data_IF_594624965968
#
_entry.id   IF_594624965968
#
_cell.length_a   1.000
_cell.length_b   1.000
_cell.length_c   1.000
_cell.angle_alpha   90.00
_cell.angle_beta   90.00
_cell.angle_gamma   90.00
#
_symmetry.space_group_name_H-M   'P 1'
#
loop_
_entity.id
_entity.type
_entity.pdbx_description
1 polymer ?
#
# COMPACT_ATOMS: atom_id res chain seq x y z
N UNK A 1 15.23 -38.99 -48.44
CA UNK A 1 15.41 -39.81 -47.34
C UNK A 1 16.87 -39.49 -46.86
N UNK A 2 16.87 -40.46 -45.66
CA UNK A 2 18.11 -40.43 -45.45
C UNK A 2 18.78 -39.28 -44.48
N UNK A 3 19.18 -39.63 -43.49
CA UNK A 3 20.21 -37.95 -42.83
C UNK A 3 21.26 -38.40 -42.42
N UNK A 4 22.50 -37.44 -42.31
CA UNK A 4 23.44 -37.32 -42.02
C UNK A 4 23.87 -37.66 -40.46
N UNK A 5 24.66 -38.78 -40.39
CA UNK A 5 24.87 -39.20 -38.83
C UNK A 5 25.91 -38.12 -37.95
N UNK A 6 25.52 -37.32 -36.81
CA UNK A 6 27.04 -37.16 -35.79
C UNK A 6 26.75 -37.81 -34.82
N UNK A 7 28.06 -38.18 -34.18
CA UNK A 7 28.32 -39.20 -33.94
C UNK A 7 27.65 -38.71 -32.08
N UNK A 8 28.24 -39.63 -31.03
CA UNK A 8 27.65 -39.36 -29.93
C UNK A 8 28.97 -39.82 -29.01
N UNK A 9 29.71 -38.72 -28.68
CA UNK A 9 31.06 -39.42 -27.51
C UNK A 9 30.85 -39.97 -26.21
N UNK A 10 30.78 -40.68 -25.54
CA UNK A 10 30.01 -40.97 -24.26
C UNK A 10 31.29 -40.79 -23.24
N UNK A 11 31.30 -39.62 -22.82
CA UNK A 11 31.81 -39.32 -21.09
C UNK A 11 31.20 -39.98 -20.37
N UNK A 12 31.64 -41.17 -19.44
CA UNK A 12 31.15 -41.76 -18.32
C UNK A 12 32.10 -41.80 -17.09
N UNK A 13 31.70 -40.60 -16.08
CA UNK A 13 32.57 -39.87 -15.03
C UNK A 13 31.76 -39.48 -14.62
N UNK A 14 31.69 -39.28 -12.81
CA UNK A 14 31.83 -40.69 -11.73
C UNK A 14 30.25 -40.28 -11.40
N UNK A 15 30.02 -41.78 -10.46
CA UNK A 15 28.71 -41.79 -10.17
C UNK A 15 29.02 -42.73 -8.90
N UNK A 16 30.08 -42.77 -8.08
CA UNK A 16 30.79 -43.58 -6.99
C UNK A 16 30.42 -42.43 -5.35
N UNK A 17 30.86 -40.99 -5.75
CA UNK A 17 30.81 -40.46 -4.67
C UNK A 17 29.64 -40.19 -3.69
N UNK A 18 28.61 -40.38 -4.36
CA UNK A 18 26.85 -40.76 -3.16
C UNK A 18 26.88 -41.99 -2.25
N UNK A 19 27.44 -42.91 -2.81
CA UNK A 19 27.39 -44.41 -1.81
C UNK A 19 27.22 -44.36 -0.53
N UNK A 20 27.58 -43.33 0.39
CA UNK A 20 27.58 -43.30 2.14
C UNK A 20 26.90 -42.66 2.68
N UNK A 21 26.05 -41.75 1.99
CA UNK A 21 24.80 -41.10 3.12
C UNK A 21 23.85 -42.08 2.84
N UNK A 22 23.19 -42.36 4.54
CA UNK A 22 22.33 -43.39 4.79
C UNK A 22 21.11 -42.85 4.35
N UNK A 23 19.83 -43.27 4.00
CA UNK A 23 18.55 -43.31 3.63
C UNK A 23 18.09 -42.32 4.66
N UNK A 24 17.37 -41.29 4.07
CA UNK A 24 16.53 -40.37 4.51
C UNK A 24 15.32 -40.80 5.47
N UNK A 25 15.06 -39.58 6.54
CA UNK A 25 14.30 -39.38 7.49
C UNK A 25 14.78 -40.75 8.36
N UNK A 26 15.08 -41.65 8.52
CA UNK A 26 16.17 -42.64 9.35
C UNK A 26 17.41 -41.26 10.13
N UNK A 27 18.05 -40.35 9.34
CA UNK A 27 19.11 -39.88 9.69
C UNK A 27 18.33 -38.41 10.85
N UNK A 28 19.31 -38.74 12.32
CA UNK A 28 19.01 -37.90 13.71
C UNK A 28 19.43 -36.17 12.94
N UNK A 29 18.25 -34.95 12.92
CA UNK A 29 19.21 -33.88 12.41
C UNK A 29 20.29 -32.91 13.46
N UNK A 30 20.86 -32.41 12.45
CA UNK A 30 21.91 -31.29 13.54
C UNK A 30 21.20 -30.52 14.88
N UNK A 31 21.36 -30.99 16.32
CA UNK A 31 21.17 -30.36 17.55
C UNK A 31 21.19 -29.16 17.27
N UNK A 32 21.62 -27.80 16.48
CA UNK A 32 21.22 -26.83 16.17
C UNK A 32 19.77 -26.37 15.70
N UNK A 33 19.11 -27.21 15.54
CA UNK A 33 17.70 -27.08 14.98
C UNK A 33 17.00 -26.69 16.46
N UNK A 34 17.11 -27.14 17.59
CA UNK A 34 16.68 -27.03 18.93
C UNK A 34 17.20 -26.22 20.12
N UNK A 35 18.37 -25.71 19.12
CA UNK A 35 19.16 -24.07 20.20
C UNK A 35 18.57 -23.07 19.70
N UNK A 36 17.81 -22.42 20.65
CA UNK A 36 17.35 -21.38 20.63
C UNK A 36 17.89 -20.14 19.89
N UNK A 37 17.64 -18.98 18.92
CA UNK A 37 17.82 -17.94 18.42
C UNK A 37 19.01 -18.40 17.17
N UNK A 38 19.34 -19.55 16.81
CA UNK A 38 20.03 -19.91 15.50
C UNK A 38 19.59 -20.03 14.51
N UNK A 39 20.17 -19.36 13.66
CA UNK A 39 19.40 -19.68 11.86
C UNK A 39 18.62 -21.17 11.66
N UNK A 40 19.37 -21.90 12.56
CA UNK A 40 18.69 -23.24 12.10
C UNK A 40 17.06 -23.66 12.77
N UNK A 41 17.56 -23.14 14.09
CA UNK A 41 16.24 -22.68 14.86
C UNK A 41 15.23 -21.78 14.72
N UNK A 42 15.24 -20.87 13.62
CA UNK A 42 14.73 -19.78 12.89
C UNK A 42 14.15 -20.97 11.64
N UNK A 43 14.54 -21.92 11.12
CA UNK A 43 14.36 -22.87 10.07
C UNK A 43 13.01 -23.59 10.68
N UNK A 44 12.88 -24.12 12.04
CA UNK A 44 12.11 -24.95 12.40
C UNK A 44 11.09 -24.30 12.91
N UNK A 45 10.81 -23.09 13.37
CA UNK A 45 9.89 -22.13 13.59
C UNK A 45 9.33 -21.97 12.64
N UNK A 46 9.76 -21.13 11.40
CA UNK A 46 9.57 -20.42 10.49
C UNK A 46 9.40 -22.04 9.12
N UNK A 47 9.49 -23.24 9.25
CA UNK A 47 8.62 -24.05 8.71
C UNK A 47 6.74 -24.30 8.96
N UNK A 48 6.04 -24.64 7.78
CA UNK A 48 4.70 -25.21 7.90
C UNK A 48 4.98 -26.01 8.68
N UNK A 49 4.10 -26.40 9.54
CA UNK A 49 3.94 -27.29 10.86
C UNK A 49 3.75 -28.93 10.06
N UNK A 50 3.05 -29.23 9.21
CA UNK A 50 3.15 -30.05 8.06
C UNK A 50 3.56 -29.44 6.54
N UNK A 51 5.15 -30.28 6.67
CA UNK A 51 6.02 -29.18 5.45
C UNK A 51 6.02 -30.42 4.34
N UNK A 52 6.24 -29.79 2.91
CA UNK A 52 6.47 -30.61 2.10
C UNK A 52 8.31 -31.08 1.95
N UNK A 53 8.46 -32.75 1.53
CA UNK A 53 9.87 -32.66 1.95
C UNK A 53 9.89 -33.93 0.52
N UNK A 54 11.49 -34.51 0.06
CA UNK A 54 11.35 -35.28 -0.73
C UNK A 54 12.77 -35.66 -0.49
N UNK A 55 13.51 -36.88 -1.91
CA UNK A 55 14.55 -37.23 -2.03
C UNK A 55 14.77 -36.47 -3.09
N UNK A 56 14.56 -35.73 -3.88
CA UNK A 56 14.64 -35.47 -4.86
C UNK A 56 13.72 -34.07 -4.77
N UNK A 57 14.14 -33.13 -6.16
CA UNK A 57 12.90 -31.49 -6.54
C UNK A 57 11.62 -32.01 -6.43
N UNK A 58 10.94 -33.23 -6.47
CA UNK A 58 9.35 -33.58 -6.22
C UNK A 58 8.49 -32.92 -5.49
N UNK A 59 9.16 -32.80 -4.35
CA UNK A 59 8.33 -32.81 -3.41
C UNK A 59 6.80 -33.19 -2.56
N UNK A 60 7.18 -34.48 -3.25
CA UNK A 60 6.12 -36.07 -2.82
C UNK A 60 5.96 -36.42 -1.32
N UNK A 61 6.44 -35.89 -0.20
CA UNK A 61 6.36 -36.22 1.33
C UNK A 61 5.38 -35.06 1.87
N UNK A 62 4.81 -35.79 2.63
CA UNK A 62 4.20 -34.41 3.25
C UNK A 62 4.10 -35.01 5.01
N UNK A 63 5.18 -34.38 6.04
CA UNK A 63 5.70 -34.68 7.23
C UNK A 63 5.40 -33.44 8.04
N UNK A 64 5.50 -33.73 9.19
CA UNK A 64 5.93 -33.21 10.39
C UNK A 64 7.38 -32.09 10.18
N UNK A 65 7.23 -31.01 10.74
CA UNK A 65 8.65 -30.42 9.96
C UNK A 65 9.59 -30.56 10.69
N UNK A 66 9.40 -31.06 12.06
CA UNK A 66 10.44 -31.79 12.99
C UNK A 66 11.00 -33.62 12.18
N UNK A 67 10.31 -33.77 11.03
CA UNK A 67 10.81 -35.35 10.69
C UNK A 67 11.21 -34.65 9.56
N UNK A 68 10.44 -33.45 8.84
CA UNK A 68 11.18 -32.81 7.16
C UNK A 68 12.82 -32.29 7.22
N UNK A 69 12.79 -32.13 8.31
CA UNK A 69 14.47 -31.82 8.33
C UNK A 69 15.49 -32.73 8.03
N UNK A 70 14.84 -34.06 8.14
CA UNK A 70 15.59 -35.57 8.10
C UNK A 70 15.60 -35.60 6.54
N UNK A 71 15.14 -35.32 5.67
CA UNK A 71 15.17 -34.75 3.89
C UNK A 71 15.81 -34.03 3.41
N UNK A 72 16.80 -34.34 2.24
CA UNK A 72 17.49 -33.33 1.58
C UNK A 72 16.57 -31.64 0.95
N UNK A 73 15.63 -32.58 0.87
CA UNK A 73 14.67 -30.86 0.16
C UNK A 73 13.48 -31.12 0.89
N UNK A 74 13.29 -29.68 1.15
CA UNK A 74 11.93 -29.51 1.61
C UNK A 74 11.38 -28.16 2.01
N UNK A 75 10.27 -28.27 2.11
CA UNK A 75 9.19 -26.44 2.17
C UNK A 75 10.04 -26.07 3.68
N UNK A 76 10.25 -24.81 3.07
CA UNK A 76 11.20 -23.57 4.04
C UNK A 76 10.10 -22.91 4.41
N UNK A 77 9.31 -21.99 3.41
CA UNK A 77 8.27 -20.90 3.75
C UNK A 77 6.97 -21.69 3.95
N UNK A 78 6.10 -20.82 5.18
CA UNK A 78 4.84 -21.35 4.87
C UNK A 78 3.86 -20.90 4.21
N UNK A 79 2.84 -21.48 3.61
CA UNK A 79 1.67 -21.24 2.70
C UNK A 79 1.14 -19.73 3.28
N UNK A 80 1.35 -19.02 2.06
CA UNK A 80 1.07 -17.16 2.24
C UNK A 80 1.76 -16.62 3.15
N UNK A 81 2.95 -17.26 3.57
CA UNK A 81 3.92 -16.33 4.76
C UNK A 81 5.65 -16.68 4.17
N UNK A 82 6.18 -15.25 3.67
CA UNK A 82 7.51 -15.49 3.37
C UNK A 82 8.01 -14.97 4.43
N UNK A 83 9.26 -15.82 5.04
CA UNK A 83 10.18 -15.51 6.25
C UNK A 83 11.51 -15.71 5.95
N UNK A 84 12.09 -16.39 4.49
CA UNK A 84 13.09 -16.29 3.86
C UNK A 84 13.19 -16.32 2.81
N UNK A 85 14.01 -15.77 2.32
CA UNK A 85 14.48 -14.86 0.98
C UNK A 85 15.51 -15.96 0.79
N UNK A 86 15.55 -17.37 -0.73
CA UNK A 86 15.97 -18.13 -0.70
C UNK A 86 16.39 -18.06 -2.29
N UNK A 87 17.86 -18.03 -2.48
CA UNK A 87 18.43 -18.04 -4.21
C UNK A 87 18.86 -19.28 -4.28
N UNK A 88 18.58 -19.90 -5.44
CA UNK A 88 18.99 -21.23 -5.84
C UNK A 88 19.85 -20.61 -7.28
N UNK A 89 21.75 -20.79 -6.72
CA UNK A 89 22.88 -20.52 -7.84
C UNK A 89 23.31 -21.79 -8.39
N UNK A 90 23.10 -21.80 -9.48
CA UNK A 90 23.15 -22.72 -10.27
C UNK A 90 24.91 -22.55 -10.81
N UNK A 91 25.66 -21.77 -10.43
CA UNK A 91 27.09 -21.87 -10.84
C UNK A 91 28.26 -22.31 -9.66
N UNK A 92 29.11 -22.61 -9.51
CA UNK A 92 30.27 -23.31 -8.13
C UNK A 92 30.56 -22.24 -7.50
N UNK A 93 30.00 -21.13 -7.13
CA UNK A 93 30.68 -19.91 -6.58
C UNK A 93 29.61 -19.51 -4.94
N UNK A 94 30.06 -19.93 -4.34
CA UNK A 94 29.18 -19.98 -3.05
C UNK A 94 28.79 -18.92 -2.36
N UNK A 95 30.01 -17.91 -2.27
CA UNK A 95 30.80 -16.59 -2.05
C UNK A 95 30.28 -15.55 -3.07
N UNK A 96 29.18 -15.67 -4.09
CA UNK A 96 28.77 -14.33 -4.86
C UNK A 96 28.36 -13.61 -4.33
N UNK A 97 27.65 -13.37 -3.35
CA UNK A 97 27.39 -11.95 -1.99
C UNK A 97 27.71 -11.50 -2.15
N UNK A 98 29.66 -11.70 -1.43
CA UNK A 98 30.78 -11.28 -1.08
C UNK A 98 31.23 -10.19 -2.44
N UNK A 99 31.49 -11.18 -3.67
CA UNK A 99 31.46 -10.74 -5.09
C UNK A 99 31.00 -9.52 -5.38
N UNK A 100 29.78 -9.70 -5.11
CA UNK A 100 28.74 -8.36 -5.17
C UNK A 100 28.26 -7.53 -4.61
N UNK A 101 29.29 -7.16 -3.28
CA UNK A 101 29.14 -6.32 -2.46
C UNK A 101 27.71 -6.39 -1.30
N UNK A 102 27.04 -7.25 -1.36
CA UNK A 102 25.42 -7.51 -0.94
C UNK A 102 25.57 -7.74 0.52
N UNK A 103 25.21 -8.23 1.48
CA UNK A 103 25.02 -8.52 2.77
C UNK A 103 25.22 -9.96 2.86
N UNK A 104 25.92 -10.77 4.18
CA UNK A 104 26.04 -11.90 4.20
C UNK A 104 24.91 -12.87 4.45
N UNK A 105 24.37 -13.90 4.10
CA UNK A 105 23.53 -14.40 4.05
C UNK A 105 23.57 -15.36 5.36
N UNK A 106 22.78 -15.69 6.07
CA UNK A 106 22.27 -16.43 7.30
C UNK A 106 23.14 -17.72 7.29
N UNK A 107 22.52 -18.36 6.05
CA UNK A 107 22.94 -19.50 5.74
C UNK A 107 23.41 -20.20 4.28
N UNK A 108 24.57 -20.32 4.30
CA UNK A 108 24.86 -21.25 3.01
C UNK A 108 24.65 -22.71 2.42
N UNK A 109 24.10 -23.13 1.93
CA UNK A 109 23.70 -24.02 1.49
C UNK A 109 24.16 -24.93 0.16
N UNK A 110 25.51 -25.63 0.14
CA UNK A 110 25.90 -26.14 -1.37
C UNK A 110 26.31 -27.35 -0.96
N UNK A 111 25.76 -27.78 -2.67
CA UNK A 111 26.05 -29.48 -3.25
C UNK A 111 27.63 -29.57 -3.45
N UNK A 112 27.80 -30.51 -2.82
CA UNK A 112 28.81 -31.13 -2.16
C UNK A 112 29.75 -31.34 -3.81
N UNK A 113 29.15 -31.82 -4.80
CA UNK A 113 29.54 -32.09 -5.83
C UNK A 113 29.72 -30.92 -7.16
N UNK A 114 28.69 -30.67 -7.41
CA UNK A 114 29.08 -29.20 -8.38
C UNK A 114 28.46 -28.22 -7.73
N UNK A 115 28.84 -28.04 -6.33
CA UNK A 115 29.00 -26.25 -6.17
C UNK A 115 27.69 -25.60 -5.97
N UNK A 116 26.91 -26.18 -6.80
CA UNK A 116 25.60 -25.11 -6.32
C UNK A 116 24.83 -25.08 -5.65
N UNK A 117 24.37 -23.95 -5.10
CA UNK A 117 24.39 -23.25 -3.31
C UNK A 117 22.85 -22.39 -3.38
N UNK A 118 22.22 -23.04 -2.52
CA UNK A 118 21.14 -22.44 -1.64
C UNK A 118 21.81 -20.77 -0.74
N UNK A 119 21.28 -19.58 -1.01
CA UNK A 119 21.69 -18.46 -0.21
C UNK A 119 20.42 -18.44 0.74
N UNK A 120 20.14 -18.12 1.76
CA UNK A 120 19.21 -17.72 2.95
C UNK A 120 19.39 -16.27 3.34
N UNK A 121 18.21 -15.74 3.51
CA UNK A 121 18.48 -14.45 3.96
C UNK A 121 16.96 -14.26 4.71
N UNK A 122 17.20 -14.33 6.38
CA UNK A 122 16.21 -14.30 7.15
C UNK A 122 15.62 -12.82 7.00
N UNK A 123 14.11 -12.69 6.96
CA UNK A 123 13.55 -11.51 6.98
C UNK A 123 12.35 -11.60 7.75
N UNK A 124 11.76 -10.08 8.39
CA UNK A 124 10.61 -9.89 8.96
C UNK A 124 9.13 -10.71 7.90
N UNK A 125 8.37 -11.79 8.85
CA UNK A 125 7.32 -12.55 7.89
C UNK A 125 6.62 -11.63 7.09
N UNK A 126 6.36 -11.76 5.67
CA UNK A 126 5.85 -11.06 5.04
C UNK A 126 4.60 -12.02 4.40
N UNK A 127 2.82 -11.63 4.79
CA UNK A 127 2.05 -11.97 4.59
C UNK A 127 1.77 -11.72 3.25
N UNK A 128 1.63 -13.17 2.08
CA UNK A 128 1.72 -13.17 0.64
C UNK A 128 -0.06 -13.48 0.57
N UNK A 129 -1.48 -13.57 1.15
CA UNK A 129 -1.95 -13.68 0.89
C UNK A 129 -3.26 -12.76 0.75
N UNK A 130 -4.30 -13.02 0.18
CA UNK A 130 -5.12 -11.91 -0.86
C UNK A 130 -5.72 -11.19 0.84
N UNK A 131 -5.49 -11.60 1.70
CA UNK A 131 -5.28 -10.53 3.21
C UNK A 131 -4.12 -9.57 3.38
N UNK A 132 -2.96 -9.81 2.69
CA UNK A 132 -1.86 -9.66 2.82
C UNK A 132 -1.73 -7.35 2.77
N UNK A 133 -0.74 -6.58 3.00
CA UNK A 133 -0.47 -5.87 2.41
C UNK A 133 0.28 -5.62 1.24
N UNK A 134 -0.12 -5.02 -0.24
CA UNK A 134 0.16 -4.82 -1.27
C UNK A 134 1.99 -4.13 -1.48
N UNK A 135 1.91 -3.14 -0.27
CA UNK A 135 3.19 -2.43 -0.27
C UNK A 135 4.05 -3.49 0.19
N UNK A 136 4.21 -4.31 1.43
CA UNK A 136 5.44 -5.25 1.65
C UNK A 136 5.51 -6.42 0.83
N UNK A 137 4.03 -6.56 0.05
CA UNK A 137 4.83 -7.90 -1.02
C UNK A 137 5.42 -7.58 -2.36
N UNK A 138 5.45 -6.16 -2.61
CA UNK A 138 5.55 -5.78 -4.05
C UNK A 138 7.11 -5.53 -3.43
N UNK A 139 7.55 -5.20 -2.24
CA UNK A 139 8.91 -4.09 -2.13
C UNK A 139 9.80 -5.27 -1.77
N UNK A 140 9.58 -6.46 -1.04
CA UNK A 140 10.08 -8.16 -0.66
C UNK A 140 10.50 -8.19 -2.46
N UNK A 141 9.12 -7.90 -3.49
CA UNK A 141 9.55 -9.09 -4.73
C UNK A 141 10.91 -7.81 -5.24
N UNK A 142 10.53 -6.53 -4.94
CA UNK A 142 11.19 -5.76 -5.85
C UNK A 142 12.87 -6.34 -5.39
N UNK A 143 13.12 -6.44 -3.92
CA UNK A 143 14.45 -6.93 -3.24
C UNK A 143 14.54 -7.73 -3.71
N UNK A 144 13.94 -9.08 -3.52
CA UNK A 144 14.10 -10.49 -4.19
C UNK A 144 15.00 -10.41 -5.68
N UNK A 145 14.50 -9.47 -6.70
CA UNK A 145 14.77 -9.54 -7.99
C UNK A 145 16.00 -9.06 -8.54
N UNK A 146 16.09 -7.76 -7.66
CA UNK A 146 17.48 -6.91 -7.58
C UNK A 146 18.72 -7.88 -6.97
N UNK A 147 18.47 -8.41 -5.49
CA UNK A 147 19.15 -9.67 -5.19
C UNK A 147 19.52 -10.57 -6.03
N UNK A 148 18.75 -11.27 -6.54
CA UNK A 148 18.83 -12.65 -7.93
C UNK A 148 19.35 -11.90 -9.11
N UNK A 149 19.33 -11.11 -9.29
CA UNK A 149 19.90 -10.25 -10.50
C UNK A 149 21.43 -10.25 -10.23
N UNK A 150 21.85 -9.59 -9.24
CA UNK A 150 23.12 -9.46 -8.43
C UNK A 150 23.87 -11.13 -8.27
N UNK A 151 23.13 -11.77 -7.98
CA UNK A 151 23.52 -12.96 -7.09
C UNK A 151 23.63 -13.94 -8.68
N UNK A 152 23.69 -13.71 -9.63
CA UNK A 152 22.99 -14.26 -11.01
C UNK A 152 22.34 -15.82 -10.31
N UNK A 153 21.08 -15.80 -9.54
CA UNK A 153 20.17 -16.68 -9.15
C UNK A 153 19.33 -16.67 -10.30
N UNK A 154 18.42 -18.21 -9.94
CA UNK A 154 17.34 -18.24 -11.08
C UNK A 154 16.50 -17.80 -10.69
N UNK A 155 15.59 -16.69 -11.62
CA UNK A 155 14.61 -15.79 -11.58
C UNK A 155 13.38 -16.42 -11.47
N UNK A 156 13.27 -17.78 -11.66
CA UNK A 156 11.68 -18.05 -11.84
C UNK A 156 11.52 -18.69 -10.44
N UNK A 157 12.60 -19.61 -9.83
CA UNK A 157 12.41 -20.26 -8.42
C UNK A 157 11.88 -19.13 -7.49
N UNK A 158 12.05 -18.00 -7.43
CA UNK A 158 11.21 -17.18 -6.26
C UNK A 158 11.20 -17.54 -4.79
N UNK A 159 12.48 -17.72 -4.58
CA UNK A 159 12.36 -18.64 -3.06
C UNK A 159 11.93 -20.28 -2.90
N UNK A 160 10.88 -20.60 -4.12
CA UNK A 160 10.43 -22.14 -3.57
C UNK A 160 9.53 -22.82 -3.12
N UNK A 161 8.89 -23.73 -3.85
CA UNK A 161 8.31 -24.19 -2.55
C UNK A 161 8.56 -24.87 -2.17
N UNK A 162 10.07 -25.39 -2.46
CA UNK A 162 10.79 -26.72 -1.61
C UNK A 162 12.25 -25.85 -1.95
N UNK A 163 13.06 -26.61 -0.78
CA UNK A 163 14.40 -25.53 -1.07
C UNK A 163 15.07 -26.87 -0.25
N UNK A 164 16.91 -26.78 -0.70
CA UNK A 164 18.08 -27.63 -0.32
C UNK A 164 18.34 -27.38 1.35
N UNK A 165 17.31 -28.66 2.00
CA UNK A 165 17.41 -28.83 3.82
C UNK A 165 19.13 -28.33 4.82
N UNK A 166 18.62 -27.35 4.91
CA UNK A 166 19.95 -27.11 5.80
C UNK A 166 20.55 -27.83 6.97
N UNK A 167 22.20 -28.07 6.81
CA UNK A 167 22.06 -28.87 7.80
C UNK A 167 21.92 -30.70 7.43
N UNK A 168 21.60 -31.05 6.31
CA UNK A 168 21.16 -32.37 6.02
C UNK A 168 21.95 -32.63 5.10
N UNK A 169 23.44 -33.50 5.42
CA UNK A 169 24.41 -34.56 4.64
C UNK A 169 24.94 -34.16 3.79
N UNK A 170 23.74 -34.69 2.68
CA UNK A 170 23.87 -34.37 0.81
C UNK A 170 24.65 -33.12 0.91
N UNK A 171 24.13 -32.15 1.58
CA UNK A 171 24.76 -30.67 1.31
C UNK A 171 26.17 -30.62 2.49
N UNK A 172 26.71 -29.44 1.75
CA UNK A 172 27.61 -29.01 2.99
C UNK A 172 26.99 -27.36 3.59
N UNK A 173 26.76 -27.60 4.61
CA UNK A 173 25.60 -25.91 5.08
C UNK A 173 27.07 -25.02 6.04
N UNK A 174 26.89 -24.11 5.85
CA UNK A 174 27.34 -23.29 6.66
C UNK A 174 26.66 -22.15 7.73
N UNK A 175 26.45 -21.73 8.47
CA UNK A 175 25.68 -20.15 9.18
C UNK A 175 26.64 -19.09 9.34
N UNK A 176 26.21 -18.14 8.71
CA UNK A 176 27.00 -16.68 9.23
C UNK A 176 26.90 -16.06 10.28
N UNK A 177 25.39 -15.86 10.41
CA UNK A 177 25.00 -15.21 11.83
C UNK A 177 23.22 -15.71 11.77
N UNK A 178 22.67 -15.28 12.51
CA UNK A 178 21.21 -15.63 13.11
C UNK A 178 20.44 -14.05 12.99
N UNK A 179 21.09 -13.20 12.23
CA UNK A 179 20.20 -11.60 12.39
C UNK A 179 19.41 -11.79 10.87
N UNK A 180 17.92 -10.77 11.50
CA UNK A 180 17.07 -10.96 10.96
C UNK A 180 16.95 -9.28 9.98
N UNK A 181 17.77 -9.25 8.76
CA UNK A 181 17.21 -8.16 7.82
C UNK A 181 15.98 -7.45 7.75
N UNK A 182 15.76 -6.23 8.02
CA UNK A 182 14.40 -5.54 7.75
C UNK A 182 14.54 -5.55 6.02
N UNK A 183 13.38 -5.17 5.54
CA UNK A 183 13.33 -5.25 3.87
C UNK A 183 13.80 -3.58 3.16
N UNK A 184 14.23 -2.66 4.35
CA UNK A 184 14.55 -1.43 4.39
C UNK A 184 16.26 -1.89 4.39
N UNK A 185 16.72 -2.48 5.47
CA UNK A 185 18.22 -3.36 5.39
C UNK A 185 18.62 -3.84 4.08
N UNK A 186 18.07 -4.74 3.64
CA UNK A 186 18.28 -5.27 2.61
C UNK A 186 18.30 -4.44 0.92
N UNK A 187 17.19 -3.53 1.21
CA UNK A 187 17.30 -2.40 0.24
C UNK A 187 18.27 -1.36 0.12
N UNK A 188 18.91 -0.81 0.89
CA UNK A 188 19.77 -0.08 1.20
C UNK A 188 21.18 -0.49 0.32
N UNK A 189 21.19 -1.67 -0.17
CA UNK A 189 22.76 -2.44 -0.77
C UNK A 189 22.02 -2.33 -2.34
N UNK A 190 21.08 -2.09 -2.91
CA UNK A 190 20.67 -2.51 -4.43
C UNK A 190 19.61 -1.52 -4.66
N UNK A 191 20.24 -1.55 -5.99
CA UNK A 191 18.98 -0.20 -7.19
C UNK A 191 17.37 -1.04 -6.81
N UNK A 192 16.72 -0.94 -6.73
CA UNK A 192 15.67 -1.09 -6.51
C UNK A 192 14.41 -0.30 -7.89
N UNK A 193 14.37 -0.95 -8.49
CA UNK A 193 13.90 -1.15 -9.70
C UNK A 193 12.21 -1.02 -9.39
N UNK A 194 11.78 -0.35 -8.26
CA UNK A 194 10.50 -0.51 -8.06
C UNK A 194 9.87 0.07 -9.25
N UNK A 195 9.11 -0.38 -10.11
CA UNK A 195 7.96 0.70 -11.34
C UNK A 195 6.63 1.31 -10.63
N UNK A 196 6.92 2.36 -10.98
CA UNK A 196 5.79 3.74 -10.60
C UNK A 196 4.63 3.01 -10.53
N UNK A 197 4.21 2.92 -9.39
CA UNK A 197 2.47 2.52 -9.41
C UNK A 197 1.30 2.57 -10.50
N UNK A 198 1.34 1.88 -11.14
CA UNK A 198 0.81 1.72 -12.39
C UNK A 198 -0.34 2.44 -12.21
N UNK A 199 -0.46 4.08 -12.44
CA UNK A 199 -1.40 4.63 -12.24
C UNK A 199 -2.57 4.87 -13.02
N UNK A 200 -3.70 3.95 -13.42
CA UNK A 200 -4.77 3.86 -13.92
C UNK A 200 -5.54 1.90 -14.46
N UNK A 201 -6.77 2.38 -15.12
CA UNK A 201 -7.49 0.73 -15.05
C UNK A 201 -6.27 0.10 -15.87
N UNK A 202 -5.98 -1.20 -15.56
CA UNK A 202 -5.40 -2.18 -15.93
C UNK A 202 -5.84 -3.07 -16.87
N UNK A 203 -6.30 -2.36 -18.12
CA UNK A 203 -7.31 -2.65 -19.06
C UNK A 203 -7.04 -3.97 -19.68
N UNK A 204 -5.54 -4.63 -19.72
CA UNK A 204 -4.77 -5.47 -20.61
C UNK A 204 -4.64 -6.73 -19.00
N UNK A 205 -4.73 -6.28 -18.21
CA UNK A 205 -4.70 -7.68 -17.61
C UNK A 205 -6.06 -8.35 -17.15
N UNK A 206 -7.31 -7.48 -17.80
CA UNK A 206 -8.72 -8.15 -17.82
C UNK A 206 -9.30 -8.51 -18.96
N UNK A 207 -8.53 -9.59 -19.82
CA UNK A 207 -9.41 -9.42 -21.98
C UNK A 207 -10.72 -9.84 -21.58
N UNK A 208 -10.91 -10.70 -20.84
CA UNK A 208 -12.68 -11.60 -20.30
C UNK A 208 -13.68 -11.46 -20.00
N UNK A 209 -13.52 -10.35 -19.29
CA UNK A 209 -14.70 -9.92 -18.66
C UNK A 209 -15.13 -8.09 -18.71
N UNK A 210 -16.53 -8.30 -19.61
CA UNK A 210 -17.18 -7.00 -19.90
C UNK A 210 -17.76 -6.46 -18.51
N UNK A 211 -18.08 -6.80 -17.49
CA UNK A 211 -18.46 -6.07 -16.27
C UNK A 211 -17.17 -5.56 -15.55
N UNK A 212 -16.11 -6.46 -15.50
CA UNK A 212 -14.66 -6.10 -14.84
C UNK A 212 -14.04 -5.05 -15.57
N UNK A 213 -14.28 -4.72 -16.93
CA UNK A 213 -13.99 -3.68 -17.97
C UNK A 213 -14.49 -2.39 -17.60
N UNK A 214 -15.79 -2.63 -17.64
CA UNK A 214 -16.26 -1.57 -17.54
C UNK A 214 -16.40 -0.62 -15.70
N UNK A 215 -16.06 -2.25 -14.87
CA UNK A 215 -16.06 -1.60 -13.47
C UNK A 215 -14.41 -1.09 -13.26
N UNK A 216 -13.45 -1.07 -13.78
CA UNK A 216 -12.34 -0.41 -14.02
C UNK A 216 -12.19 0.83 -14.55
N UNK A 217 -12.85 0.58 -15.72
CA UNK A 217 -13.00 2.22 -16.28
C UNK A 217 -14.03 3.11 -15.65
N UNK A 218 -14.85 2.31 -15.03
CA UNK A 218 -16.13 3.81 -14.32
C UNK A 218 -15.41 3.81 -12.85
N UNK A 219 -14.66 3.15 -12.26
CA UNK A 219 -14.27 3.60 -10.86
C UNK A 219 -12.84 4.46 -11.07
N UNK A 220 -11.98 4.33 -12.07
CA UNK A 220 -10.73 5.17 -12.31
C UNK A 220 -11.73 6.78 -12.68
N UNK A 221 -12.58 6.48 -13.50
CA UNK A 221 -13.33 7.61 -13.72
C UNK A 221 -13.90 8.40 -12.45
N UNK A 222 -14.97 7.93 -11.64
CA UNK A 222 -15.26 8.20 -10.56
C UNK A 222 -14.54 8.81 -9.68
N UNK A 223 -13.07 8.19 -9.04
CA UNK A 223 -12.01 8.69 -8.34
C UNK A 223 -11.52 10.03 -9.25
N UNK A 224 -11.85 10.13 -10.24
CA UNK A 224 -11.20 11.72 -10.95
C UNK A 224 -12.28 12.58 -11.04
N UNK A 225 -13.22 12.57 -10.81
CA UNK A 225 -14.62 13.51 -10.53
C UNK A 225 -14.98 13.74 -9.35
N UNK A 226 -14.98 12.70 -8.29
CA UNK A 226 -15.55 12.66 -6.88
C UNK A 226 -15.32 13.75 -5.76
N UNK A 227 -14.45 14.45 -6.02
CA UNK A 227 -13.96 15.58 -4.96
C UNK A 227 -15.00 16.85 -5.57
N UNK A 228 -14.48 16.79 -7.07
CA UNK A 228 -15.31 18.06 -7.67
C UNK A 228 -16.74 18.25 -7.67
N UNK A 229 -16.98 16.85 -7.56
CA UNK A 229 -18.63 16.70 -7.33
C UNK A 229 -19.03 16.58 -5.96
N UNK A 230 -18.26 16.51 -4.91
CA UNK A 230 -18.75 16.58 -3.85
C UNK A 230 -18.36 18.52 -3.17
N UNK A 231 -17.46 19.21 -3.77
CA UNK A 231 -17.31 20.71 -3.79
C UNK A 231 -18.65 21.17 -4.50
N UNK A 232 -19.18 20.85 -5.46
CA UNK A 232 -20.27 21.54 -5.79
C UNK A 232 -21.66 21.05 -6.43
N UNK A 233 -21.82 19.97 -5.56
CA UNK A 233 -23.09 19.16 -6.10
C UNK A 233 -23.43 18.21 -5.02
N UNK A 234 -24.07 17.05 -5.36
CA UNK A 234 -24.30 16.25 -4.77
C UNK A 234 -24.45 14.43 -5.37
N UNK A 235 -24.43 13.59 -4.58
CA UNK A 235 -24.36 11.46 -5.05
C UNK A 235 -25.42 11.57 -5.64
N UNK A 236 -26.57 12.42 -5.85
CA UNK A 236 -27.38 12.11 -7.78
C UNK A 236 -27.25 12.94 -8.84
N UNK A 237 -25.95 14.19 -8.51
CA UNK A 237 -25.62 14.71 -9.73
C UNK A 237 -24.18 13.35 -10.10
N UNK A 238 -23.37 13.27 -9.29
CA UNK A 238 -22.34 12.40 -9.39
C UNK A 238 -23.08 10.76 -10.16
N UNK A 239 -23.78 10.04 -9.51
CA UNK A 239 -24.56 9.40 -9.89
C UNK A 239 -24.83 9.50 -11.36
N UNK A 240 -25.56 10.20 -11.57
CA UNK A 240 -26.03 10.45 -13.17
C UNK A 240 -24.78 11.16 -14.35
N UNK A 241 -23.79 11.61 -13.67
CA UNK A 241 -22.36 11.80 -14.63
C UNK A 241 -22.01 9.93 -14.51
N UNK A 242 -21.50 9.45 -13.62
CA UNK A 242 -21.11 7.79 -13.57
C UNK A 242 -22.32 7.38 -14.93
N UNK A 243 -23.49 7.01 -14.67
CA UNK A 243 -24.43 6.50 -15.59
C UNK A 243 -24.12 6.67 -16.98
N UNK A 244 -24.14 8.41 -17.05
CA UNK A 244 -24.07 8.66 -18.44
C UNK A 244 -22.49 8.26 -18.82
N UNK A 245 -21.30 8.38 -18.07
CA UNK A 245 -20.67 7.75 -18.83
C UNK A 245 -19.93 6.14 -18.91
N UNK A 246 -21.09 5.40 -18.14
CA UNK A 246 -21.11 3.73 -17.90
C UNK A 246 -21.97 3.27 -19.36
N UNK A 247 -23.07 4.07 -19.83
CA UNK A 247 -23.57 4.21 -20.90
C UNK A 247 -22.64 4.09 -22.27
N UNK A 248 -21.99 5.33 -22.87
CA UNK A 248 -20.88 5.71 -23.37
C UNK A 248 -20.05 4.49 -23.24
N UNK A 249 -19.39 3.83 -22.44
CA UNK A 249 -18.68 2.70 -22.14
C UNK A 249 -18.89 1.44 -22.47
N UNK A 250 -20.83 1.21 -22.67
CA UNK A 250 -20.84 -0.47 -23.01
C UNK A 250 -21.32 -0.79 -24.31
N UNK A 251 -19.95 -0.08 -25.41
CA UNK A 251 -19.94 -0.72 -26.40
C UNK A 251 -19.20 -1.69 -26.80
N UNK A 252 -19.41 -3.09 -25.92
CA UNK A 252 -18.82 -4.07 -26.23
C UNK A 252 -18.34 -4.97 -27.47
N UNK A 253 -19.90 -5.07 -27.80
CA UNK A 253 -20.06 -5.10 -28.98
C UNK A 253 -19.53 -4.89 -30.60
N UNK A 254 -18.95 -3.42 -30.44
CA UNK A 254 -17.82 -2.98 -30.78
C UNK A 254 -16.64 -2.80 -31.02
N UNK A 255 -16.48 -3.86 -29.93
CA UNK A 255 -14.99 -3.97 -29.38
C UNK A 255 -14.30 -5.45 -29.17
N UNK A 256 -15.43 -6.08 -29.75
CA UNK A 256 -15.01 -7.62 -30.56
C UNK A 256 -15.98 -9.00 -29.36
N UNK A 257 -16.81 -8.23 -28.50
CA UNK A 257 -17.83 -8.86 -27.74
C UNK A 257 -18.78 -9.43 -28.53
N UNK A 258 -19.50 -10.14 -27.85
CA UNK A 258 -20.99 -10.83 -28.85
C UNK A 258 -21.67 -9.92 -28.06
N UNK A 259 -22.13 -9.52 -27.43
CA UNK A 259 -22.91 -8.29 -26.67
C UNK A 259 -22.32 -7.53 -26.00
N UNK A 260 -22.90 -6.38 -25.93
CA UNK A 260 -22.77 -5.27 -24.62
C UNK A 260 -23.49 -5.87 -23.13
N UNK A 261 -23.25 -5.45 -22.50
CA UNK A 261 -24.13 -5.54 -20.96
C UNK A 261 -25.97 -4.88 -20.91
N UNK A 262 -26.57 -5.33 -20.43
CA UNK A 262 -27.62 -5.33 -20.04
C UNK A 262 -28.01 -3.56 -19.47
N UNK A 263 -29.11 -3.01 -19.86
CA UNK A 263 -29.12 -1.31 -18.73
C UNK A 263 -29.14 -1.94 -17.44
N UNK A 264 -29.95 -2.89 -16.84
CA UNK A 264 -29.51 -3.11 -15.08
C UNK A 264 -28.45 -4.18 -14.71
N UNK A 265 -27.42 -4.37 -15.20
CA UNK A 265 -26.21 -4.74 -14.90
C UNK A 265 -25.41 -3.28 -14.96
N UNK A 266 -25.38 -2.66 -15.78
CA UNK A 266 -24.75 -0.74 -15.88
C UNK A 266 -25.30 -0.20 -14.83
N UNK A 267 -26.46 0.00 -14.49
CA UNK A 267 -26.76 0.28 -13.72
C UNK A 267 -27.15 0.12 -11.65
N UNK A 268 -26.22 -1.31 -12.09
CA UNK A 268 -25.94 -2.08 -10.91
C UNK A 268 -24.57 -1.52 -10.71
N UNK A 269 -23.96 -1.78 -11.42
CA UNK A 269 -21.96 -1.59 -11.42
C UNK A 269 -22.28 0.23 -11.21
N UNK A 270 -23.13 1.54 -11.69
CA UNK A 270 -23.09 2.35 -11.74
C UNK A 270 -23.59 2.94 -10.15
N UNK A 271 -24.42 2.32 -9.68
CA UNK A 271 -25.06 2.30 -7.97
C UNK A 271 -24.10 2.24 -6.93
N UNK A 272 -23.10 0.70 -7.28
CA UNK A 272 -22.07 0.31 -6.58
C UNK A 272 -20.60 0.96 -6.35
N UNK A 273 -20.26 2.05 -7.58
CA UNK A 273 -19.21 2.54 -7.67
C UNK A 273 -19.51 3.57 -6.90
N UNK A 274 -20.65 4.64 -7.39
CA UNK A 274 -21.38 5.54 -7.02
C UNK A 274 -21.35 5.63 -5.20
N UNK A 275 -21.82 4.94 -4.82
CA UNK A 275 -22.01 4.47 -3.08
C UNK A 275 -20.66 4.32 -2.91
N UNK A 276 -19.88 3.68 -2.63
CA UNK A 276 -18.80 3.18 -2.39
C UNK A 276 -17.69 4.49 -2.61
N UNK A 277 -17.48 5.10 -3.77
CA UNK A 277 -16.42 6.04 -3.83
C UNK A 277 -17.00 7.55 -3.36
N UNK A 278 -18.50 8.02 -3.24
CA UNK A 278 -19.07 8.90 -2.36
C UNK A 278 -18.70 8.51 -0.98
N UNK A 279 -18.92 7.15 -0.19
CA UNK A 279 -18.59 7.17 1.13
C UNK A 279 -17.35 6.81 1.74
N UNK A 280 -16.55 6.34 1.04
CA UNK A 280 -15.05 5.43 1.18
C UNK A 280 -13.89 6.31 0.44
N UNK A 281 -13.92 6.81 -0.38
CA UNK A 281 -12.83 7.07 -1.46
C UNK A 281 -12.78 8.46 -1.35
N UNK A 282 -11.06 8.34 -0.36
CA UNK A 282 -10.34 10.37 0.26
C UNK A 282 -9.20 10.10 -0.48
N UNK A 283 -8.97 9.29 -1.57
CA UNK A 283 -7.74 10.08 -2.73
C UNK A 283 -8.47 11.54 -3.78
N UNK A 284 -6.84 12.05 -3.68
CA UNK A 284 -6.97 12.95 -4.39
C UNK A 284 -5.88 13.40 -5.67
N UNK A 285 -6.43 13.52 -7.21
CA UNK A 285 -5.61 13.82 -7.64
C UNK A 285 -4.59 14.92 -7.59
N UNK A 286 -4.85 16.05 -6.59
CA UNK A 286 -4.04 16.56 -5.37
C UNK A 286 -3.17 15.56 -5.00
N UNK A 287 -2.22 14.50 -5.71
CA UNK A 287 -1.40 14.17 -4.76
C UNK A 287 -0.21 15.05 -3.89
N UNK A 288 0.08 14.70 -3.01
CA UNK A 288 0.71 15.65 -1.91
C UNK A 288 2.02 15.87 -2.68
N UNK A 289 1.99 17.20 -2.73
CA UNK A 289 3.58 18.08 -3.93
C UNK A 289 4.24 18.17 -2.94
N UNK A 290 4.74 17.68 -1.91
CA UNK A 290 4.97 17.95 -0.64
C UNK A 290 4.29 18.70 -0.29
N UNK A 291 4.41 19.43 1.33
CA UNK A 291 4.37 20.49 1.61
C UNK A 291 4.56 22.26 1.43
N UNK A 292 5.26 21.75 0.56
CA UNK A 292 6.08 22.71 -0.34
C UNK A 292 5.80 23.06 -1.65
N UNK A 293 5.03 22.18 -2.03
CA UNK A 293 4.80 22.66 -3.81
C UNK A 293 6.19 22.99 -4.83
N UNK A 294 7.12 22.03 -4.49
CA UNK A 294 8.31 22.06 -4.99
C UNK A 294 8.45 22.06 -5.98
N UNK A 295 9.20 22.56 -7.21
CA UNK A 295 9.29 22.36 -8.82
C UNK A 295 10.00 20.94 -9.24
N UNK A 296 9.49 20.58 -9.63
CA UNK A 296 9.95 19.09 -10.57
C UNK A 296 11.57 19.35 -11.28
N UNK A 297 11.79 20.19 -11.60
CA UNK A 297 13.22 20.29 -12.87
C UNK A 297 14.47 20.71 -11.50
N UNK A 298 14.12 21.01 -10.18
CA UNK A 298 15.00 20.73 -8.67
C UNK A 298 15.61 19.28 -8.91
N UNK A 299 16.87 19.38 -8.71
CA UNK A 299 17.06 17.82 -8.25
C UNK A 299 16.53 16.68 -7.01
N UNK A 300 16.19 15.50 -7.19
CA UNK A 300 15.60 15.10 -5.91
C UNK A 300 16.46 15.03 -4.79
N UNK A 301 17.37 14.93 -4.69
CA UNK A 301 18.18 15.82 -3.21
C UNK A 301 18.36 16.91 -2.62
N UNK A 302 17.96 17.90 -3.37
CA UNK A 302 17.68 19.24 -3.31
C UNK A 302 16.68 19.70 -2.57
N UNK A 303 15.16 18.95 -3.06
CA UNK A 303 13.78 18.93 -2.81
C UNK A 303 13.89 18.17 -1.91
N UNK A 304 14.58 17.26 -1.05
CA UNK A 304 14.70 16.34 -0.07
C UNK A 304 15.25 17.31 0.50
N UNK A 305 16.62 17.80 0.47
CA UNK A 305 16.85 18.83 1.66
C UNK A 305 15.98 20.08 2.14
N UNK A 306 15.41 20.72 1.20
CA UNK A 306 14.65 22.09 1.28
C UNK A 306 13.35 21.34 2.30
N UNK A 307 13.07 20.38 1.91
CA UNK A 307 12.04 19.59 2.58
C UNK A 307 12.16 19.05 4.09
N UNK A 308 13.43 18.48 4.30
CA UNK A 308 14.58 18.45 5.86
C UNK A 308 14.48 19.97 6.18
N UNK A 309 15.13 20.79 6.06
CA UNK A 309 15.01 21.94 6.59
C UNK A 309 13.79 22.59 7.12
N UNK A 310 12.63 22.91 5.84
CA UNK A 310 11.08 23.28 6.40
C UNK A 310 11.08 22.44 8.13
N UNK A 311 10.81 21.18 7.76
CA UNK A 311 10.35 20.30 8.55
C UNK A 311 11.26 20.53 10.31
N UNK A 312 12.58 20.59 9.95
CA UNK A 312 13.95 20.95 10.73
C UNK A 312 13.51 22.41 11.74
N UNK A 313 12.61 23.55 10.97
CA UNK A 313 12.24 24.59 10.92
C UNK A 313 10.73 24.35 11.73
N UNK A 314 10.20 23.83 12.06
CA UNK A 314 8.58 23.39 12.51
C UNK A 314 9.10 22.55 13.38
N UNK A 315 9.71 21.98 13.75
CA UNK A 315 9.51 20.59 14.98
C UNK A 315 10.81 22.10 16.04
N UNK A 316 11.46 22.48 15.54
CA UNK A 316 12.09 23.93 16.42
C UNK A 316 10.97 24.40 16.61
N UNK A 317 10.08 25.17 16.31
CA UNK A 317 9.30 25.63 16.83
C UNK A 317 8.25 25.54 17.19
N UNK A 318 7.86 24.38 17.58
CA UNK A 318 7.15 23.07 18.06
C UNK A 318 7.49 23.23 19.77
N UNK A 319 9.11 22.94 19.74
CA UNK A 319 9.48 22.55 20.80
C UNK A 319 9.57 23.86 21.45
N UNK A 320 10.25 24.90 20.90
CA UNK A 320 10.32 26.16 21.45
C UNK A 320 8.79 26.96 22.06
N UNK A 321 7.77 26.58 20.99
CA UNK A 321 6.46 26.57 21.78
C UNK A 321 6.11 26.20 23.26
N UNK A 322 6.53 24.55 23.00
CA UNK A 322 5.86 23.42 24.03
C UNK A 322 7.05 24.62 25.35
N UNK A 323 8.19 24.99 25.27
CA UNK A 323 9.09 25.69 26.47
C UNK A 323 8.37 26.68 26.60
N UNK A 324 7.58 27.48 25.85
CA UNK A 324 7.36 29.07 26.44
C UNK A 324 6.16 28.55 27.63
N UNK A 325 5.39 27.46 26.83
CA UNK A 325 4.04 27.35 26.87
C UNK A 325 4.43 26.61 28.60
N UNK A 326 5.22 25.81 29.06
CA UNK A 326 5.47 25.29 30.16
C UNK A 326 6.32 26.18 30.90
N UNK A 327 7.18 27.02 30.68
CA UNK A 327 7.63 28.38 31.37
C UNK A 327 6.61 28.77 32.10
N UNK A 328 5.31 29.17 31.25
CA UNK A 328 3.92 30.44 31.31
C UNK A 328 3.69 29.35 32.99
N UNK A 329 3.04 28.27 32.53
CA UNK A 329 2.24 27.32 33.22
C UNK A 329 3.60 27.03 34.72
N UNK A 330 4.42 27.10 35.09
CA UNK A 330 4.83 27.08 36.20
C UNK A 330 5.38 28.38 36.75
N UNK A 331 5.50 29.41 36.52
CA UNK A 331 5.04 30.68 36.76
C UNK A 331 4.06 30.66 37.37
N UNK A 332 2.70 30.75 36.50
CA UNK A 332 1.18 30.65 36.87
C UNK A 332 0.60 29.36 38.12
N UNK A 333 1.97 29.00 38.56
CA UNK A 333 1.72 27.61 39.95
C UNK A 333 2.55 28.58 40.94
N UNK A 334 3.48 29.88 40.32
CA UNK A 334 5.08 30.06 41.65
C UNK A 334 5.99 29.06 41.45
N UNK A 335 6.07 27.90 40.35
CA UNK A 335 6.90 26.97 40.98
C UNK A 335 8.55 27.75 40.21
N UNK A 336 9.79 26.98 40.71
CA UNK A 336 11.06 27.36 40.07
C UNK A 336 11.40 27.25 38.51
N UNK A 337 11.71 28.05 37.99
CA UNK A 337 12.29 27.93 36.72
C UNK A 337 13.09 27.08 36.24
N UNK A 338 12.94 25.54 36.79
CA UNK A 338 14.06 24.40 36.33
C UNK A 338 13.92 23.43 35.12
N UNK A 339 15.41 23.72 34.89
CA UNK A 339 15.21 23.11 33.44
C UNK A 339 14.93 21.20 33.36
N UNK A 340 14.62 20.87 34.52
CA UNK A 340 14.11 19.38 34.60
C UNK A 340 12.57 19.68 34.73
N UNK A 341 11.71 20.84 35.90
CA UNK A 341 10.94 21.09 35.62
C UNK A 341 10.28 21.24 34.20
N UNK A 342 10.25 22.14 33.34
CA UNK A 342 10.35 22.36 32.02
C UNK A 342 10.62 21.60 31.28
N UNK A 343 11.49 20.74 31.64
CA UNK A 343 11.56 19.63 30.73
C UNK A 343 10.58 18.61 30.92
N UNK A 344 10.36 18.16 31.76
CA UNK A 344 8.86 17.51 32.63
C UNK A 344 7.29 17.98 31.68
N UNK A 345 7.03 19.20 32.32
CA UNK A 345 6.05 19.93 31.74
C UNK A 345 5.98 19.80 30.36
N UNK A 346 6.93 20.41 29.99
CA UNK A 346 6.95 20.30 28.02
C UNK A 346 7.20 19.19 27.50
N UNK A 347 7.36 17.71 28.39
CA UNK A 347 7.58 16.35 27.57
C UNK A 347 8.50 16.51 26.47
N UNK A 348 9.34 16.86 26.85
CA UNK A 348 11.15 16.95 26.33
C UNK A 348 12.24 16.18 27.59
N UNK A 349 13.30 16.16 27.06
CA UNK A 349 14.64 16.21 27.52
C UNK A 349 15.28 17.39 28.22
N UNK A 350 15.81 16.97 29.56
CA UNK A 350 16.10 18.36 30.14
C UNK A 350 17.58 18.88 28.97
N UNK A 351 18.60 17.95 28.63
CA UNK A 351 19.32 18.57 27.42
C UNK A 351 18.61 19.26 25.88
N UNK A 352 17.30 18.77 25.76
CA UNK A 352 16.56 19.22 24.37
C UNK A 352 16.61 20.52 24.95
N UNK A 353 15.62 21.09 26.53
CA UNK A 353 15.99 22.48 26.67
C UNK A 353 16.68 23.25 26.86
N UNK A 354 17.94 22.40 27.40
CA UNK A 354 19.45 23.20 27.45
C UNK A 354 19.78 23.98 26.31
N UNK A 355 19.45 23.32 24.73
CA UNK A 355 19.74 23.55 23.97
C UNK A 355 19.03 25.40 22.83
N UNK A 356 17.60 24.84 24.06
CA UNK A 356 16.76 26.09 23.57
C UNK A 356 17.18 27.58 24.89
N UNK A 357 18.37 27.66 25.37
CA UNK A 357 18.23 28.76 26.18
C UNK A 357 18.36 30.30 26.11
N UNK A 358 17.92 30.51 24.40
CA UNK A 358 17.31 31.70 23.85
C UNK A 358 15.59 32.06 25.09
N UNK A 359 15.57 30.57 24.78
CA UNK A 359 14.19 30.87 25.19
C UNK A 359 13.94 30.78 26.49
N UNK A 360 14.72 30.46 27.20
CA UNK A 360 14.52 30.58 29.03
C UNK A 360 14.97 32.28 29.14
N UNK A 361 16.03 32.89 28.35
CA UNK A 361 16.15 33.83 29.06
C UNK A 361 15.16 35.42 27.94
N UNK A 362 14.27 34.36 27.22
CA UNK A 362 13.03 35.43 26.44
C UNK A 362 12.24 35.24 27.80
N UNK A 363 11.60 34.45 28.05
CA UNK A 363 10.83 34.36 28.93
C UNK A 363 11.34 34.44 30.40
N UNK A 364 12.32 35.35 30.91
CA UNK A 364 13.05 35.29 32.31
C UNK A 364 13.24 36.82 32.37
N UNK A 365 12.76 37.34 30.99
CA UNK A 365 12.48 38.85 30.82
C UNK A 365 11.34 39.75 31.00
N UNK A 366 11.36 40.45 31.71
CA UNK A 366 9.70 40.93 32.20
C UNK A 366 9.66 41.60 30.86
N UNK A 367 9.03 41.10 30.13
CA UNK A 367 8.91 41.84 28.78
C UNK A 367 7.35 42.83 29.52
N UNK A 368 7.86 44.12 29.37
CA UNK A 368 7.14 45.42 30.13
C UNK A 368 6.06 45.56 28.60
N UNK A 369 4.83 45.15 28.82
CA UNK A 369 3.59 45.35 28.15
C UNK A 369 2.78 46.44 28.28
N UNK A 370 3.33 47.93 27.42
CA UNK A 370 2.75 48.94 27.58
C UNK A 370 1.32 48.81 27.74
N UNK A 371 0.36 48.38 28.55
CA UNK A 371 -1.31 48.38 28.38
C UNK A 371 -1.59 49.76 27.94
N UNK A 372 -2.12 50.02 26.75
CA UNK A 372 -2.65 51.34 26.24
C UNK A 372 -3.79 51.38 26.88
N UNK A 373 -3.68 52.57 27.93
CA UNK A 373 -5.10 52.69 28.62
C UNK A 373 -6.05 53.28 27.79
N UNK A 374 -7.75 52.76 28.23
CA UNK A 374 -8.59 53.06 27.16
C UNK A 374 -8.63 54.75 28.17
N UNK A 375 -8.62 55.76 27.10
CA UNK A 375 -9.30 57.09 27.53
C UNK A 375 -10.49 57.78 26.57
N UNK A 376 -11.15 58.64 26.93
CA UNK A 376 -12.67 58.56 25.80
C UNK A 376 -12.06 60.27 25.19
N UNK A 377 -12.87 59.78 24.11
CA UNK A 377 -12.07 60.94 22.83
C UNK A 377 -13.12 62.57 23.44
N UNK A 378 -12.27 63.18 22.84
CA UNK A 378 -12.64 64.35 22.49
C UNK A 378 -12.29 65.38 20.65
N UNK A 379 -12.75 66.27 20.41
CA UNK A 379 -13.18 66.37 18.73
C UNK A 379 -11.76 67.42 18.72
N UNK A 380 -11.63 67.45 17.38
CA UNK A 380 -11.34 68.88 16.40
C UNK A 380 -10.56 70.12 16.84
N UNK A 381 -9.35 69.70 15.99
CA UNK A 381 -9.06 70.93 14.68
C UNK A 381 -8.42 71.06 13.92
N UNK A 382 -8.04 71.77 12.94
CA UNK A 382 -7.96 71.75 11.40
C UNK A 382 -6.83 72.87 10.86
N UNK A 383 -6.40 71.84 9.48
CA UNK A 383 -5.16 72.69 8.95
C UNK A 383 -4.40 73.14 8.71
N UNK A 384 -3.58 73.81 7.99
CA UNK A 384 -3.71 74.24 5.92
C UNK A 384 -2.70 73.30 5.90
N UNK A 385 -2.65 73.42 4.29
CA UNK A 385 -2.42 72.59 2.83
C UNK A 385 -1.22 73.34 2.29
N UNK A 386 0.18 72.23 1.80
CA UNK A 386 0.93 72.59 0.83
C UNK A 386 0.94 71.19 0.31
N UNK A 387 0.89 70.50 -1.42
CA UNK A 387 1.77 71.07 -2.66
C UNK A 387 3.27 71.29 -2.71
N UNK A 388 4.19 70.57 -3.35
CA UNK A 388 3.45 69.50 -4.69
C UNK A 388 4.81 68.90 -5.24
N UNK A 389 4.28 67.95 -5.40
CA UNK A 389 5.18 66.74 -6.57
C UNK A 389 6.85 66.70 -6.37
N UNK A 390 7.46 65.41 -6.57
CA UNK A 390 7.06 64.69 -8.13
C UNK A 390 7.20 63.29 -8.07
N UNK A 391 6.75 61.91 -8.93
CA UNK A 391 7.39 61.03 -9.12
C UNK A 391 8.34 60.49 -8.51
N UNK A 392 8.21 58.81 -8.94
CA UNK A 392 7.21 57.94 -9.72
C UNK A 392 6.92 57.06 -9.37
N UNK A 393 5.98 55.63 -9.51
CA UNK A 393 5.54 54.34 -9.49
C UNK A 393 5.27 54.18 -10.55
N UNK A 394 5.82 52.07 -10.81
CA UNK A 394 4.65 51.31 -10.95
C UNK A 394 5.03 50.04 -10.40
N UNK A 395 3.84 49.43 -8.98
CA UNK A 395 3.91 48.36 -8.55
C UNK A 395 2.77 47.66 -8.96
N UNK A 396 2.96 46.20 -9.68
CA UNK A 396 1.94 45.19 -10.08
C UNK A 396 1.49 44.40 -8.64
N UNK A 397 -0.01 44.91 -8.40
CA UNK A 397 -0.78 44.11 -7.90
C UNK A 397 -1.60 43.24 -8.51
N UNK A 398 -1.91 42.09 -7.64
CA UNK A 398 -2.67 40.88 -8.22
C UNK A 398 -3.72 41.42 -8.66
N UNK A 399 -4.37 41.00 -9.99
CA UNK A 399 -5.78 40.68 -9.90
C UNK A 399 -6.09 39.81 -9.81
N UNK A 400 -7.26 39.55 -8.72
CA UNK A 400 -8.29 38.57 -9.24
C UNK A 400 -9.93 39.44 -9.60
N UNK A 401 -10.64 38.18 -10.63
CA UNK A 401 -11.60 38.83 -11.35
C UNK A 401 -12.49 37.69 -12.06
N UNK A 402 -13.65 36.74 -11.44
CA UNK A 402 -15.23 36.94 -12.00
C UNK A 402 -15.27 35.75 -13.76
N UNK A 403 -15.97 35.05 -13.54
CA UNK A 403 -16.58 34.01 -14.82
C UNK A 403 -17.01 35.32 -15.65
N UNK A 404 -16.55 34.65 -17.06
CA UNK A 404 -17.71 35.19 -18.14
C UNK A 404 -18.64 34.62 -18.57
N UNK A 405 -19.76 35.12 -18.53
CA UNK A 405 -21.19 34.77 -19.65
C UNK A 405 -20.43 35.02 -20.87
N UNK A 406 -21.13 33.97 -21.89
CA UNK A 406 -21.00 34.46 -23.21
C UNK A 406 -22.73 34.26 -23.84
N UNK A 407 -22.75 35.38 -24.00
CA UNK A 407 -24.55 35.38 -25.24
C UNK A 407 -23.48 36.58 -25.77
N UNK A 408 -23.78 37.18 -27.60
CA UNK A 408 -24.77 35.76 -28.22
C UNK A 408 -24.84 36.64 -29.40
N UNK A 409 -24.20 35.94 -30.85
CA UNK A 409 -24.57 36.26 -31.79
C UNK A 409 -25.88 35.88 -33.08
N UNK A 410 -26.73 35.30 -33.36
CA UNK A 410 -27.03 35.86 -34.72
C UNK A 410 -27.12 34.96 -35.64
N UNK A 411 -28.50 33.93 -36.20
CA UNK A 411 -28.35 33.37 -37.36
C UNK A 411 -29.62 33.02 -38.51
N UNK A 412 -30.20 34.02 -38.51
CA UNK A 412 -31.81 33.78 -39.40
C UNK A 412 -32.26 32.66 -39.48
N UNK A 413 -33.87 32.62 -39.49
CA UNK A 413 -34.79 32.29 -40.62
C UNK A 413 -34.75 31.13 -40.58
N UNK A 414 -36.51 30.48 -41.25
CA UNK A 414 -37.33 29.38 -41.36
C UNK A 414 -38.36 28.53 -40.54
N UNK A 415 -39.46 29.26 -40.11
CA UNK A 415 -40.91 29.00 -40.62
C UNK A 415 -41.46 27.64 -40.68
N UNK A 416 -42.23 27.57 -39.67
CA UNK A 416 -43.92 26.94 -40.06
C UNK A 416 -43.52 25.40 -39.93
N UNK A 417 -45.09 24.95 -39.62
CA UNK A 417 -46.41 25.63 -39.36
C UNK A 417 -47.06 24.33 -37.98
N UNK A 418 -47.86 24.92 -37.41
CA UNK A 418 -49.37 24.50 -37.09
C UNK A 418 -49.37 22.48 -36.23
N UNK A 419 -50.32 22.17 -35.82
CA UNK A 419 -51.68 22.68 -35.38
C UNK A 419 -51.85 22.55 -33.99
N UNK A 420 -52.54 23.54 -33.06
CA UNK A 420 -53.73 23.02 -32.41
C UNK A 420 -54.01 21.82 -32.09
N UNK A 421 -54.13 21.31 -30.44
CA UNK A 421 -55.30 21.31 -29.47
C UNK A 421 -55.15 20.19 -28.11
N UNK A 422 -55.57 20.32 -27.13
CA UNK A 422 -55.99 21.83 -26.40
C UNK A 422 -55.92 20.29 -24.73
N UNK A 423 -56.99 21.22 -23.73
CA UNK A 423 -57.60 22.29 -23.19
C UNK A 423 -57.04 23.25 -21.75
N UNK A 424 -57.83 23.77 -21.65
CA UNK A 424 -58.10 23.95 -19.55
C UNK A 424 -59.46 24.12 -18.92
N UNK A 425 -59.89 24.22 -17.86
CA UNK A 425 -59.31 25.46 -16.75
C UNK A 425 -59.76 24.91 -15.10
N UNK A 426 -58.67 25.55 -14.41
CA UNK A 426 -58.83 26.17 -13.08
C UNK A 426 -59.04 25.48 -11.60
N UNK A 427 -58.80 25.77 -10.87
CA UNK A 427 -58.42 26.74 -10.03
C UNK A 427 -58.81 26.76 -8.61
N UNK A 428 -58.43 28.26 -8.33
CA UNK A 428 -57.99 28.03 -6.66
C UNK A 428 -57.37 27.41 -5.82
N UNK A 429 -56.26 27.33 -5.32
CA UNK A 429 -56.07 28.80 -3.52
C UNK A 429 -57.07 28.40 -2.39
N UNK A 430 -56.39 28.67 -1.23
CA UNK A 430 -56.86 28.12 -0.22
C UNK A 430 -55.81 28.43 0.70
N UNK A 431 -54.77 29.34 1.42
CA UNK A 431 -54.16 29.37 2.70
C UNK A 431 -54.69 29.00 3.67
N UNK A 432 -54.66 28.41 4.69
CA UNK A 432 -54.40 28.72 6.59
C UNK A 432 -54.02 28.16 7.07
N UNK A 433 -52.61 28.61 7.71
CA UNK A 433 -52.77 27.91 9.59
C UNK A 433 -52.63 29.20 10.36
N UNK A 434 -52.27 29.43 11.58
CA UNK A 434 -51.96 28.52 12.34
C UNK A 434 -52.01 27.93 13.39
N UNK A 435 -51.82 26.69 14.37
CA UNK A 435 -51.92 26.96 15.47
C UNK A 435 -50.75 26.01 16.55
N UNK A 436 -50.80 26.25 17.97
CA UNK A 436 -49.73 25.55 18.65
C UNK A 436 -49.94 25.23 20.43
N UNK A 437 -49.69 24.03 20.27
CA UNK A 437 -48.70 23.84 21.95
C UNK A 437 -48.48 22.04 22.15
N UNK A 438 -47.58 22.35 22.79
CA UNK A 438 -47.32 21.23 23.69
C UNK A 438 -48.08 19.53 23.62
N UNK A 439 -47.16 18.72 23.67
CA UNK A 439 -46.28 18.27 24.55
C UNK A 439 -45.04 17.47 24.44
N UNK A 440 -43.93 16.91 25.03
CA UNK A 440 -43.18 15.89 24.85
C UNK A 440 -42.64 15.01 25.58
N UNK A 441 -42.56 14.01 25.83
CA UNK A 441 -41.85 12.91 26.52
C UNK A 441 -40.05 12.91 26.67
N UNK A 442 -39.90 12.75 27.69
CA UNK A 442 -38.37 12.32 28.17
C UNK A 442 -37.52 10.53 27.38
N UNK A 443 -36.49 10.71 27.29
CA UNK A 443 -36.08 9.46 26.58
C UNK A 443 -35.99 7.96 27.30
N UNK A 444 -36.07 7.10 27.23
CA UNK A 444 -36.26 6.07 27.93
C UNK A 444 -35.05 5.21 27.78
N UNK A 445 -33.70 4.73 28.47
CA UNK A 445 -33.10 4.32 28.76
C UNK A 445 -33.05 2.62 28.14
N UNK A 446 -32.47 2.31 27.11
CA UNK A 446 -32.03 0.50 26.59
C UNK A 446 -31.00 0.19 26.13
N UNK A 447 -30.31 -0.85 26.64
CA UNK A 447 -29.19 -1.21 26.45
C UNK A 447 -28.69 -1.56 25.26
N UNK A 448 -26.96 -1.84 25.08
CA UNK A 448 -26.38 -1.46 23.54
C UNK A 448 -26.01 -3.27 23.39
N UNK A 449 -27.09 -3.50 21.99
CA UNK A 449 -26.69 -5.00 21.74
C UNK A 449 -25.37 -5.12 20.68
N UNK A 450 -24.87 -6.25 20.95
CA UNK A 450 -23.27 -6.37 20.33
C UNK A 450 -24.17 -7.16 18.84
N UNK A 451 -23.82 -7.04 17.57
CA UNK A 451 -23.70 -7.65 15.93
C UNK A 451 -22.60 -8.73 15.57
N UNK A 452 -22.97 -9.28 16.40
CA UNK A 452 -22.11 -10.73 15.55
C UNK A 452 -22.79 -10.73 14.27
N UNK A 453 -20.99 -10.28 13.19
CA UNK A 453 -21.63 -10.46 11.94
C UNK A 453 -21.38 -12.01 10.97
N UNK A 454 -22.82 -12.32 10.93
CA UNK A 454 -22.84 -13.93 10.68
C UNK A 454 -22.66 -13.55 8.92
N UNK A 455 -21.21 -14.57 8.45
CA UNK A 455 -21.32 -14.41 7.23
C UNK A 455 -21.76 -15.20 5.84
N UNK A 456 -22.82 -15.04 5.27
CA UNK A 456 -23.31 -15.74 4.53
C UNK A 456 -22.56 -16.42 3.49
N UNK A 457 -21.87 -17.70 3.35
CA UNK A 457 -21.27 -18.05 2.11
C UNK A 457 -22.23 -18.61 1.35
N UNK A 458 -21.90 -18.48 0.06
CA UNK A 458 -23.10 -18.96 -0.91
C UNK A 458 -22.50 -19.93 -2.01
N UNK A 459 -22.23 -20.99 -1.19
CA UNK A 459 -21.89 -22.42 -2.22
C UNK A 459 -22.27 -22.48 -3.45
N UNK A 460 -21.68 -22.05 -4.68
CA UNK A 460 -22.17 -22.83 -5.45
C UNK A 460 -21.51 -25.00 -5.73
N UNK A 461 -22.84 -25.50 -5.79
CA UNK A 461 -22.53 -26.72 -5.80
C UNK A 461 -21.66 -27.39 -6.88
N UNK A 462 -20.88 -27.62 -6.96
CA UNK A 462 -20.45 -28.88 -8.38
C UNK A 462 -20.60 -30.18 -8.16
N UNK A 463 -21.53 -30.74 -8.64
CA UNK A 463 -21.76 -32.51 -8.84
C UNK A 463 -20.55 -33.05 -9.19
N UNK A 464 -19.48 -33.37 -8.82
CA UNK A 464 -18.81 -34.99 -9.42
C UNK A 464 -19.08 -36.14 -8.36
N UNK A 465 -19.54 -37.05 -9.06
CA UNK A 465 -19.77 -38.86 -8.91
C UNK A 465 -18.99 -39.68 -8.73
N UNK A 466 -18.86 -40.28 -7.34
CA UNK A 466 -18.49 -41.05 -7.39
C UNK A 466 -19.08 -42.59 -6.66
N UNK A 467 -18.89 -43.25 -7.38
CA UNK A 467 -19.20 -45.13 -6.90
C UNK A 467 -19.21 -45.90 -7.85
N UNK A 468 -18.01 -47.07 -7.95
CA UNK A 468 -18.56 -48.25 -8.40
C UNK A 468 -18.38 -49.42 -7.42
N UNK A 469 -19.34 -50.06 -7.16
CA UNK A 469 -19.59 -51.32 -6.85
C UNK A 469 -19.73 -52.28 -7.48
N UNK A 470 -19.09 -53.87 -6.99
CA UNK A 470 -18.98 -54.70 -7.57
C UNK A 470 -19.73 -55.95 -6.93
N UNK A 471 -20.97 -56.86 -7.76
CA UNK A 471 -21.00 -57.98 -7.22
C UNK A 471 -21.69 -58.96 -8.61
N UNK A 472 -21.60 -59.70 -9.33
CA UNK A 472 -22.65 -60.80 -9.06
C UNK A 472 -23.58 -60.91 -10.42
N UNK A 473 -24.26 -61.83 -11.03
CA UNK A 473 -23.71 -63.22 -11.86
C UNK A 473 -24.24 -63.01 -13.11
N UNK A 474 -23.99 -64.26 -13.87
CA UNK A 474 -24.64 -65.07 -14.81
C UNK A 474 -25.46 -64.80 -15.88
N UNK A 475 -24.79 -65.13 -16.92
CA UNK A 475 -25.43 -66.34 -17.93
C UNK A 475 -25.86 -66.02 -19.12
N UNK A 476 -25.85 -66.53 -20.10
CA UNK A 476 -26.42 -66.65 -21.49
C UNK A 476 -26.58 -66.08 -22.60
N UNK A 477 -26.30 -66.76 -24.19
CA UNK A 477 -26.29 -66.16 -25.75
C UNK A 477 -25.32 -65.16 -26.26
#
# INVERSE_FOLDING_TARGET
MEATSKSHGADVTDVNTQRNIPASGIQTPPGRFFEEGTAFNRILIEAPYLARCSDNKTAALVRPREYAIRFPYMQINRQGMVSWLIFDLDHANALKWDDAGLPPPNLIVRNRANGHSHLYYAIPTVCTTENGRDKPILFMKAVYTAFANLLDADPDYNSGPVAKTPGHPWWSTQELHNHIYDLGELADYVELNVTPWKTGPKLEDLPHSRHCILFEQLRYYAYSVVNRERERGNLASFTRMLEAFAHNHNRFARAGFTQNLMLSSVRATVRSVARWTWTRYEGSTRCCRGSMELDKSLPLPERQSLSAKRTHQLRHKDTESKIRAACRGLQERGEALTMTAIAALAGVTRQTVANYGHVLNEVAKPSTVAILGADRGQELKSAPRAELLSDSNPGIRWPGSKCCHSESETGAAGTDSETEMLSKPAGRAGDRGPECCHSGPEPIHAPAVKYGLHQITARFGAALDPGLKDSESEDSS
#
